data_IF_284737772185
#
_entry.id   IF_284737772185
#
_cell.length_a   1.000
_cell.length_b   1.000
_cell.length_c   1.000
_cell.angle_alpha   90.00
_cell.angle_beta   90.00
_cell.angle_gamma   90.00
#
_symmetry.space_group_name_H-M   'P 1'
#
loop_
_entity.id
_entity.type
_entity.pdbx_description
1 polymer ?
#
# COMPACT_ATOMS: atom_id res chain seq x y z
N UNK A 1 20.53 -22.14 -15.31
CA UNK A 1 21.15 -21.00 -16.74
C UNK A 1 21.28 -20.04 -15.78
N UNK A 2 22.29 -19.07 -17.00
CA UNK A 2 23.03 -17.63 -16.30
C UNK A 2 22.34 -16.91 -16.13
N UNK A 3 21.85 -15.62 -15.63
CA UNK A 3 21.04 -14.18 -15.46
C UNK A 3 21.67 -13.35 -15.70
N UNK A 4 21.19 -12.30 -16.59
CA UNK A 4 21.06 -10.90 -16.12
C UNK A 4 20.48 -10.22 -15.97
N UNK A 5 21.03 -8.88 -15.07
CA UNK A 5 20.03 -7.69 -14.22
C UNK A 5 19.44 -7.12 -15.29
N UNK A 6 18.45 -6.60 -16.05
CA UNK A 6 18.07 -5.71 -16.79
C UNK A 6 17.47 -4.35 -16.38
N UNK A 7 16.20 -4.60 -15.05
CA UNK A 7 15.49 -3.55 -14.34
C UNK A 7 15.69 -3.67 -13.45
N UNK A 8 15.24 -2.67 -12.44
CA UNK A 8 14.80 -2.83 -11.00
C UNK A 8 13.21 -1.95 -10.87
N UNK A 9 12.57 -2.62 -10.07
CA UNK A 9 11.48 -2.02 -9.78
C UNK A 9 11.63 -2.11 -8.41
N UNK A 10 12.00 -0.31 -7.53
CA UNK A 10 12.05 -0.32 -5.82
C UNK A 10 10.59 0.23 -5.48
N UNK A 11 9.86 -0.32 -4.81
CA UNK A 11 8.84 0.41 -4.11
C UNK A 11 8.83 -0.06 -2.48
N UNK A 12 9.01 1.48 -1.93
CA UNK A 12 8.96 1.97 -0.31
C UNK A 12 7.94 2.46 -0.18
N UNK A 13 7.70 1.59 1.13
CA UNK A 13 6.21 2.58 2.11
C UNK A 13 6.20 2.91 3.23
N UNK A 14 5.84 3.73 3.94
CA UNK A 14 6.47 4.11 5.32
C UNK A 14 5.39 4.48 5.60
N UNK A 15 4.94 4.76 7.50
CA UNK A 15 3.92 4.82 8.14
C UNK A 15 4.19 5.60 9.11
N UNK A 16 3.46 6.77 8.96
CA UNK A 16 3.94 7.58 10.36
C UNK A 16 2.31 8.20 10.71
N UNK A 17 2.77 8.37 12.31
CA UNK A 17 1.52 8.59 13.31
C UNK A 17 1.70 10.48 13.07
N UNK A 18 0.55 10.53 13.02
CA UNK A 18 0.23 12.67 13.17
C UNK A 18 -0.05 13.06 14.55
N UNK A 19 0.45 14.05 14.93
CA UNK A 19 0.35 14.75 16.10
C UNK A 19 -1.89 15.42 15.88
N UNK A 20 -2.10 15.62 14.82
CA UNK A 20 -3.50 15.95 14.99
C UNK A 20 -4.69 14.48 14.93
N UNK A 21 -4.43 13.27 14.99
CA UNK A 21 -4.42 12.29 14.91
C UNK A 21 -4.90 11.16 14.26
N UNK A 22 -4.46 11.73 13.29
CA UNK A 22 -4.17 11.22 11.74
C UNK A 22 -2.94 10.36 11.43
N UNK A 23 -3.11 9.19 10.14
CA UNK A 23 -1.58 8.67 9.89
C UNK A 23 -1.93 8.56 8.48
N UNK A 24 -0.23 8.79 8.27
CA UNK A 24 -0.11 8.80 6.74
C UNK A 24 0.68 7.86 6.48
N UNK A 25 0.25 7.40 4.79
CA UNK A 25 0.93 6.20 4.93
C UNK A 25 1.59 6.31 3.25
N UNK A 26 2.78 6.90 3.16
CA UNK A 26 3.56 7.18 1.96
C UNK A 26 4.24 5.83 1.28
N UNK A 27 3.92 6.17 0.24
CA UNK A 27 4.81 5.48 -0.81
C UNK A 27 6.09 6.41 -1.56
N UNK A 28 6.77 5.69 -2.00
CA UNK A 28 7.74 5.89 -3.13
C UNK A 28 8.54 4.65 -4.47
N UNK A 29 7.94 4.66 -5.37
CA UNK A 29 8.45 4.16 -6.47
C UNK A 29 9.30 4.19 -7.22
N UNK A 30 10.34 3.93 -7.95
CA UNK A 30 11.72 4.14 -8.76
C UNK A 30 11.77 2.97 -10.07
N UNK A 31 11.33 2.89 -11.30
CA UNK A 31 12.03 2.56 -12.30
C UNK A 31 13.06 2.82 -12.73
N UNK A 32 14.57 2.10 -12.52
CA UNK A 32 15.53 1.84 -12.94
C UNK A 32 15.93 1.03 -14.16
N UNK A 33 17.12 1.44 -15.16
CA UNK A 33 17.25 0.51 -16.07
C UNK A 33 18.61 0.35 -15.99
N UNK A 34 19.46 -0.98 -16.16
CA UNK A 34 20.83 -0.80 -16.24
C UNK A 34 21.67 -0.95 -17.88
N UNK A 35 21.25 -0.30 -18.38
CA UNK A 35 21.46 0.14 -19.60
C UNK A 35 20.75 1.35 -20.03
N UNK A 36 21.84 2.38 -20.60
CA UNK A 36 21.54 3.63 -21.25
C UNK A 36 20.35 3.10 -22.29
N UNK A 37 18.89 4.33 -22.39
CA UNK A 37 17.75 3.82 -23.09
C UNK A 37 17.70 5.28 -23.69
N UNK A 38 17.12 5.69 -25.26
CA UNK A 38 16.30 6.44 -26.01
C UNK A 38 14.86 6.38 -25.13
N UNK A 39 14.14 7.86 -24.97
CA UNK A 39 13.09 8.35 -25.31
C UNK A 39 13.02 9.00 -25.72
N UNK A 40 11.93 9.25 -26.01
CA UNK A 40 11.58 10.16 -27.39
C UNK A 40 11.41 11.60 -27.29
N UNK A 41 10.54 12.13 -25.37
CA UNK A 41 10.57 12.65 -24.74
C UNK A 41 11.79 13.76 -24.25
N UNK A 42 12.61 12.88 -23.33
CA UNK A 42 13.59 12.83 -22.30
C UNK A 42 15.20 13.19 -23.22
N UNK A 43 14.78 12.60 -24.59
CA UNK A 43 16.36 12.03 -24.93
C UNK A 43 16.92 10.67 -24.64
N UNK A 44 18.08 10.88 -24.05
CA UNK A 44 18.73 9.73 -23.66
C UNK A 44 18.49 9.81 -21.91
N UNK A 45 18.36 8.50 -21.84
CA UNK A 45 17.85 8.15 -20.30
C UNK A 45 19.73 8.03 -19.83
N UNK A 46 20.49 8.15 -18.47
CA UNK A 46 21.38 7.26 -17.93
C UNK A 46 20.94 6.08 -17.32
N UNK A 47 22.18 5.33 -17.51
CA UNK A 47 21.95 4.07 -16.64
C UNK A 47 21.55 4.87 -14.65
N UNK A 48 20.72 3.73 -14.38
CA UNK A 48 20.02 4.92 -13.14
C UNK A 48 19.59 5.62 -12.63
N UNK A 49 19.09 6.45 -13.73
CA UNK A 49 17.63 7.36 -13.68
C UNK A 49 16.79 6.65 -13.79
N UNK A 50 15.59 6.98 -13.06
CA UNK A 50 14.70 6.86 -13.31
C UNK A 50 13.63 6.80 -14.03
N UNK A 51 13.10 6.09 -15.13
CA UNK A 51 11.89 6.47 -16.48
C UNK A 51 10.12 6.27 -15.10
N UNK A 52 10.38 6.06 -14.36
CA UNK A 52 9.25 6.54 -13.53
C UNK A 52 9.19 6.40 -12.04
N UNK A 53 9.49 7.79 -11.66
CA UNK A 53 9.25 8.05 -10.34
C UNK A 53 8.10 8.53 -9.70
N UNK A 54 7.34 8.12 -8.83
CA UNK A 54 6.18 7.95 -8.00
C UNK A 54 6.36 8.24 -6.75
N UNK A 55 5.34 9.29 -6.01
CA UNK A 55 4.72 9.62 -4.69
C UNK A 55 3.87 9.57 -4.54
N UNK A 56 3.66 9.14 -3.68
CA UNK A 56 1.76 9.24 -3.03
C UNK A 56 1.33 9.04 -1.48
N UNK A 57 1.24 9.58 -1.47
CA UNK A 57 0.48 9.80 0.09
C UNK A 57 -0.57 9.81 0.59
N UNK A 58 -1.44 8.83 1.56
CA UNK A 58 -2.50 8.84 2.02
C UNK A 58 -2.83 8.86 2.96
N UNK A 59 -3.54 9.93 3.33
CA UNK A 59 -3.77 10.55 4.87
C UNK A 59 -5.44 9.66 5.50
N UNK A 60 -5.03 8.90 6.53
CA UNK A 60 -6.27 8.53 6.81
C UNK A 60 -6.61 8.43 8.52
N UNK A 61 -7.82 8.64 8.83
CA UNK A 61 -8.24 8.13 10.21
C UNK A 61 -8.13 6.79 10.71
N UNK A 62 -8.76 6.85 12.33
CA UNK A 62 -8.83 5.51 13.13
C UNK A 62 -9.39 4.63 12.68
N UNK A 63 -10.66 4.86 11.39
CA UNK A 63 -11.46 4.04 10.51
C UNK A 63 -11.33 3.71 9.20
N UNK A 64 -9.57 3.74 9.40
CA UNK A 64 -9.21 3.28 7.76
C UNK A 64 -10.00 4.31 6.90
N UNK A 65 -10.32 5.56 6.93
CA UNK A 65 -10.99 5.83 5.97
C UNK A 65 -9.72 7.05 5.58
N UNK A 66 -10.23 7.53 4.16
CA UNK A 66 -9.09 8.22 3.13
C UNK A 66 -9.73 9.62 3.80
N UNK A 67 -9.08 10.55 4.10
CA UNK A 67 -9.56 11.71 4.44
C UNK A 67 -8.39 12.46 3.29
N UNK A 68 -7.46 12.89 3.26
CA UNK A 68 -6.66 12.93 2.27
C UNK A 68 -5.39 11.96 1.49
N UNK A 69 -5.53 12.66 -0.03
CA UNK A 69 -4.52 11.94 -0.75
C UNK A 69 -3.50 13.36 -1.32
N UNK A 70 -2.38 13.00 -1.94
CA UNK A 70 -0.94 13.46 -2.37
C UNK A 70 -0.52 12.36 -3.27
N UNK A 71 -0.91 13.10 -4.48
CA UNK A 71 0.14 12.02 -5.95
C UNK A 71 1.30 12.51 -6.39
N UNK A 72 2.31 12.52 -6.89
CA UNK A 72 2.92 13.31 -7.24
C UNK A 72 3.90 12.30 -8.82
N UNK A 73 4.43 12.73 -9.56
CA UNK A 73 4.74 11.83 -10.98
C UNK A 73 6.60 12.96 -11.08
N UNK A 74 7.41 12.48 -10.59
CA UNK A 74 8.66 13.51 -10.72
C UNK A 74 9.51 12.81 -11.47
N UNK A 75 9.30 11.15 -12.44
CA UNK A 75 10.07 10.98 -13.31
C UNK A 75 9.04 10.12 -13.78
N UNK A 76 8.63 10.58 -15.48
CA UNK A 76 7.81 9.77 -16.14
C UNK A 76 8.45 9.56 -17.84
N UNK A 77 8.28 8.71 -18.85
CA UNK A 77 8.94 8.64 -19.84
C UNK A 77 7.59 9.52 -20.69
N UNK A 78 6.77 9.99 -20.81
CA UNK A 78 5.71 11.07 -21.12
C UNK A 78 5.57 12.54 -20.24
N UNK A 79 5.72 13.53 -21.17
CA UNK A 79 5.41 14.78 -20.66
C UNK A 79 4.17 15.46 -19.79
N UNK A 80 2.90 14.50 -20.38
CA UNK A 80 1.67 14.57 -20.03
C UNK A 80 1.13 13.85 -18.80
N UNK A 81 2.16 12.45 -18.34
CA UNK A 81 1.97 11.73 -17.15
C UNK A 81 1.64 12.50 -16.17
N UNK A 82 2.26 13.60 -15.63
CA UNK A 82 1.97 14.51 -14.01
C UNK A 82 0.45 15.25 -14.13
N UNK A 83 -0.24 15.09 -15.21
CA UNK A 83 -1.54 15.79 -15.22
C UNK A 83 -2.38 14.77 -14.48
N UNK A 84 -2.42 13.90 -14.65
CA UNK A 84 -3.57 13.07 -14.15
C UNK A 84 -4.06 12.47 -12.67
N UNK A 85 -2.82 13.36 -11.80
CA UNK A 85 -2.49 12.97 -10.20
C UNK A 85 -3.60 13.92 -9.20
N UNK A 86 -3.88 14.78 -10.16
CA UNK A 86 -5.28 15.65 -9.06
C UNK A 86 -6.45 14.38 -9.15
N UNK A 87 -6.58 13.66 -10.23
CA UNK A 87 -7.55 12.34 -10.10
C UNK A 87 -7.46 11.97 -8.98
N UNK A 88 -6.50 11.50 -8.37
CA UNK A 88 -6.30 10.64 -7.13
C UNK A 88 -6.79 11.12 -5.92
N UNK A 89 -7.50 12.59 -5.84
CA UNK A 89 -8.11 13.49 -5.22
C UNK A 89 -9.27 12.42 -4.85
N UNK A 90 -10.55 12.04 -5.85
CA UNK A 90 -11.51 11.19 -6.13
C UNK A 90 -11.37 9.81 -5.29
N UNK A 91 -10.32 9.54 -4.52
CA UNK A 91 -10.07 8.08 -3.79
C UNK A 91 -10.69 8.42 -2.06
N UNK A 92 -10.75 9.95 -1.91
CA UNK A 92 -11.45 10.59 -0.42
C UNK A 92 -11.90 9.68 -0.27
N UNK A 93 -12.29 9.29 0.74
CA UNK A 93 -13.92 8.53 1.19
C UNK A 93 -13.86 7.58 1.01
N UNK A 94 -13.05 6.49 0.44
CA UNK A 94 -13.09 5.40 0.34
C UNK A 94 -12.46 4.85 1.91
N UNK A 95 -12.58 3.88 2.25
CA UNK A 95 -11.92 2.70 3.26
C UNK A 95 -11.36 2.08 3.03
N UNK A 96 -10.00 1.73 3.56
CA UNK A 96 -9.28 0.50 3.51
C UNK A 96 -9.83 -0.76 4.35
N UNK A 97 -9.23 -1.81 3.45
CA UNK A 97 -10.31 -2.52 4.61
C UNK A 97 -11.21 -3.55 3.08
N UNK A 98 -12.38 -4.70 3.27
CA UNK A 98 -12.85 -5.22 2.40
C UNK A 98 -13.69 -4.46 1.24
N UNK A 99 -13.22 -5.09 -0.05
CA UNK A 99 -13.63 -4.07 -1.37
C UNK A 99 -12.55 -2.85 -1.52
N UNK A 100 -11.92 -2.74 -0.56
CA UNK A 100 -10.75 -1.41 -1.13
C UNK A 100 -9.94 -1.59 -2.65
N UNK A 101 -9.93 -2.03 -2.88
CA UNK A 101 -9.41 -2.66 -4.68
C UNK A 101 -10.13 -2.54 -5.58
N UNK A 102 -11.25 -2.91 -5.14
CA UNK A 102 -12.58 -2.92 -6.46
C UNK A 102 -12.76 -1.21 -6.21
N UNK A 103 -12.73 -0.80 -5.26
CA UNK A 103 -12.83 1.02 -4.90
C UNK A 103 -12.12 1.97 -6.10
N UNK A 104 -10.81 1.37 -5.34
CA UNK A 104 -10.23 2.13 -6.18
C UNK A 104 -9.74 1.97 -7.69
N UNK A 105 -10.37 0.52 -8.17
CA UNK A 105 -9.87 0.81 -9.31
C UNK A 105 -11.86 1.20 -10.02
N UNK A 106 -12.50 1.32 -9.50
CA UNK A 106 -13.94 2.39 -9.62
C UNK A 106 -13.61 3.37 -10.39
N UNK A 107 -12.63 4.21 -8.90
CA UNK A 107 -12.16 5.47 -9.18
C UNK A 107 -11.10 5.53 -10.33
N UNK A 108 -10.16 5.40 -9.64
CA UNK A 108 -8.66 5.73 -10.46
C UNK A 108 -7.94 4.46 -11.74
N UNK A 109 -9.03 3.23 -12.16
CA UNK A 109 -8.75 2.34 -12.82
C UNK A 109 -8.69 2.58 -14.26
N UNK A 110 -7.70 2.24 -15.29
CA UNK A 110 -7.42 2.75 -16.42
C UNK A 110 -7.61 3.93 -16.89
N UNK A 111 -7.94 4.07 -17.90
CA UNK A 111 -7.69 5.89 -18.45
C UNK A 111 -8.11 7.05 -16.95
N UNK A 112 -8.78 6.80 -16.27
CA UNK A 112 -9.11 7.89 -14.66
C UNK A 112 -7.63 7.84 -14.33
N UNK A 113 -6.38 7.00 -14.21
CA UNK A 113 -5.46 7.26 -13.22
C UNK A 113 -4.60 6.89 -14.21
N UNK A 114 -3.21 6.67 -13.49
CA UNK A 114 -2.31 5.96 -13.97
C UNK A 114 -2.00 4.62 -13.62
N UNK A 115 -1.22 3.61 -14.06
CA UNK A 115 -1.00 2.46 -14.07
C UNK A 115 0.13 2.51 -12.31
N UNK A 116 0.66 3.06 -12.76
CA UNK A 116 2.03 3.28 -11.77
C UNK A 116 0.83 3.78 -10.52
N UNK A 117 0.35 5.10 -10.68
CA UNK A 117 0.03 5.76 -8.91
C UNK A 117 -0.90 4.10 -8.73
N UNK A 118 -1.73 4.19 -9.08
CA UNK A 118 -2.69 3.40 -8.81
C UNK A 118 -2.49 1.90 -8.33
N UNK A 119 -1.07 1.41 -8.84
CA UNK A 119 -0.72 -0.21 -8.21
C UNK A 119 0.23 0.40 -6.87
N UNK A 120 0.71 1.64 -6.33
CA UNK A 120 0.62 1.84 -5.14
C UNK A 120 -0.39 2.02 -4.14
N UNK A 121 -1.78 1.93 -4.67
CA UNK A 121 -2.41 1.70 -3.30
C UNK A 121 -2.80 0.56 -2.70
N UNK A 122 -2.54 -0.35 -4.02
CA UNK A 122 -3.28 -1.57 -3.57
C UNK A 122 -2.60 -2.56 -2.31
N UNK A 123 -1.35 -2.32 -1.89
CA UNK A 123 -0.60 -2.81 -0.46
C UNK A 123 -0.78 -1.75 0.33
N UNK A 124 -1.03 -0.76 0.03
CA UNK A 124 -1.30 1.01 0.95
C UNK A 124 -2.53 0.03 2.50
N UNK A 125 -3.57 -0.27 1.79
CA UNK A 125 -3.87 -0.71 2.90
C UNK A 125 -3.54 -1.79 4.08
N UNK A 126 -2.52 -2.83 3.59
CA UNK A 126 -1.71 -4.24 4.24
C UNK A 126 -1.05 -2.92 5.36
N UNK A 127 0.11 -1.92 4.56
CA UNK A 127 1.12 -1.54 5.65
C UNK A 127 -0.15 -0.21 6.71
N UNK A 128 -0.99 0.13 5.91
CA UNK A 128 -1.82 0.66 7.29
C UNK A 128 -2.05 -0.05 7.93
N UNK A 129 -2.82 -1.14 7.89
CA UNK A 129 -2.81 -2.20 9.16
C UNK A 129 -1.81 -2.54 10.07
N UNK A 130 -0.51 -3.28 9.12
CA UNK A 130 0.60 -3.13 9.83
C UNK A 130 1.48 -2.07 10.81
N UNK A 131 1.13 -0.81 10.25
CA UNK A 131 1.40 0.28 10.79
C UNK A 131 0.90 0.57 12.01
N UNK A 132 -0.44 0.63 11.92
CA UNK A 132 -1.29 1.01 13.25
C UNK A 132 -1.46 0.09 14.25
N UNK A 133 -1.74 -0.88 13.47
CA UNK A 133 -2.38 -2.34 14.76
C UNK A 133 -1.45 -2.71 15.93
N UNK A 134 -0.25 -3.15 15.28
CA UNK A 134 0.90 -3.77 15.72
C UNK A 134 1.50 -1.65 17.41
N UNK A 135 1.14 -0.75 17.13
CA UNK A 135 1.48 0.32 17.70
C UNK A 135 0.41 0.47 18.52
N UNK A 136 -0.82 0.59 18.46
CA UNK A 136 -2.25 0.41 19.22
C UNK A 136 -1.48 -0.84 20.28
N UNK A 137 -1.46 -1.46 19.81
CA UNK A 137 -1.45 -2.94 20.83
C UNK A 137 0.08 -2.70 21.63
N UNK A 138 1.37 -2.12 21.71
CA UNK A 138 2.32 -2.08 22.35
C UNK A 138 2.03 -0.90 23.43
N UNK A 139 1.03 0.34 22.87
CA UNK A 139 0.16 1.40 23.75
C UNK A 139 -0.16 0.91 25.00
N UNK A 140 -0.96 -0.13 24.30
CA UNK A 140 -1.35 -1.37 25.56
C UNK A 140 -0.71 -2.39 26.55
N UNK A 141 0.32 -2.51 26.00
CA UNK A 141 1.38 -3.58 26.64
C UNK A 141 0.61 -4.96 26.48
N UNK A 142 0.41 -5.00 25.08
CA UNK A 142 -0.19 -6.13 24.19
C UNK A 142 0.95 -6.78 23.63
N UNK A 143 1.44 -7.95 23.16
CA UNK A 143 1.93 -8.83 22.23
C UNK A 143 1.32 -8.47 20.79
N UNK A 144 2.06 -8.25 19.84
CA UNK A 144 1.33 -8.28 18.33
C UNK A 144 0.56 -9.31 17.98
N UNK A 145 0.59 -10.77 18.44
CA UNK A 145 -0.22 -12.12 18.59
C UNK A 145 -1.39 -11.54 19.18
N UNK A 146 -1.23 -11.12 19.96
CA UNK A 146 -2.55 -11.46 21.14
C UNK A 146 -3.51 -10.64 20.35
N UNK A 147 -4.49 -12.08 20.44
CA UNK A 147 -5.82 -11.66 19.81
C UNK A 147 -6.85 -10.74 20.54
N UNK A 148 -7.22 -9.55 20.70
CA UNK A 148 -7.70 -8.39 21.38
C UNK A 148 -8.75 -9.85 22.50
N UNK A 149 -8.85 -9.81 23.62
CA UNK A 149 -10.40 -10.51 24.34
C UNK A 149 -10.78 -9.71 24.02
N UNK A 150 -11.29 -8.98 23.46
CA UNK A 150 -12.96 -8.62 23.25
C UNK A 150 -13.54 -9.71 22.63
N UNK A 151 -14.98 -9.63 22.82
CA UNK A 151 -15.82 -10.61 21.97
C UNK A 151 -15.90 -10.59 20.09
N UNK A 152 -15.33 -9.73 20.11
CA UNK A 152 -15.55 -9.50 18.29
C UNK A 152 -14.78 -10.52 17.90
N UNK A 153 -15.03 -11.02 16.48
CA UNK A 153 -14.00 -11.81 15.64
C UNK A 153 -12.91 -10.97 15.54
N UNK A 154 -12.17 -11.48 15.50
CA UNK A 154 -10.69 -11.18 15.15
C UNK A 154 -10.66 -11.18 13.30
N UNK A 155 -10.61 -10.03 13.12
CA UNK A 155 -10.39 -9.31 11.55
C UNK A 155 -9.34 -9.74 10.93
N UNK A 156 -8.04 -10.60 11.60
CA UNK A 156 -7.30 -11.41 11.14
C UNK A 156 -7.21 -12.41 10.65
N UNK A 157 -8.55 -13.23 11.07
CA UNK A 157 -9.14 -14.71 10.52
C UNK A 157 -9.15 -14.70 9.34
N UNK A 158 -8.67 -15.49 8.95
CA UNK A 158 -8.45 -16.07 6.91
C UNK A 158 -7.75 -15.28 5.88
N UNK A 159 -7.12 -14.12 6.66
CA UNK A 159 -6.66 -13.22 6.09
C UNK A 159 -5.24 -13.36 4.97
N UNK A 160 -4.70 -14.66 5.71
CA UNK A 160 -3.26 -15.49 5.59
C UNK A 160 -3.42 -16.63 5.87
N UNK A 161 -2.73 -17.73 5.29
CA UNK A 161 -2.23 -19.15 5.45
C UNK A 161 -2.36 -19.19 7.01
N UNK A 162 -1.33 -18.59 7.59
CA UNK A 162 -1.27 -18.44 9.11
C UNK A 162 -2.22 -18.26 9.78
N UNK A 163 -3.22 -17.58 9.34
CA UNK A 163 -4.68 -16.90 10.03
C UNK A 163 -5.54 -18.04 9.57
N UNK A 164 -5.30 -19.01 8.90
CA UNK A 164 -6.54 -19.53 8.44
C UNK A 164 -7.41 -20.49 9.45
N UNK A 165 -9.07 -20.15 9.77
CA UNK A 165 -9.04 -20.81 11.04
C UNK A 165 -9.05 -22.62 11.08
N UNK A 166 -8.29 -23.00 10.22
CA UNK A 166 -7.95 -24.61 10.83
C UNK A 166 -6.46 -24.48 11.10
N UNK A 167 -5.90 -23.45 11.07
CA UNK A 167 -4.38 -23.45 11.42
C UNK A 167 -4.10 -23.67 13.03
N UNK A 168 -2.67 -24.11 13.09
CA UNK A 168 -1.92 -24.47 14.72
C UNK A 168 -1.88 -22.86 15.34
N UNK A 169 -1.84 -21.99 14.20
CA UNK A 169 -1.52 -20.48 15.13
C UNK A 169 -2.60 -19.99 15.70
N UNK A 170 -4.29 -20.31 15.35
CA UNK A 170 -5.74 -19.79 15.38
C UNK A 170 -5.95 -20.67 16.44
N UNK A 171 -5.34 -22.16 16.58
CA UNK A 171 -5.74 -23.31 17.67
C UNK A 171 -5.31 -22.53 19.09
N UNK A 172 -4.37 -21.96 18.75
CA UNK A 172 -3.28 -20.98 20.01
C UNK A 172 -3.52 -20.09 20.47
N UNK A 173 -3.94 -18.81 19.33
CA UNK A 173 -4.27 -17.71 19.83
C UNK A 173 -5.15 -17.28 19.75
N UNK A 174 -6.59 -17.92 19.11
CA UNK A 174 -7.80 -18.07 19.18
C UNK A 174 -8.69 -19.02 18.78
N UNK A 175 -8.87 -20.04 19.99
CA UNK A 175 -9.34 -21.28 20.09
C UNK A 175 -10.38 -20.84 20.22
N UNK A 176 -11.51 -19.94 20.02
CA UNK A 176 -12.94 -19.88 20.43
C UNK A 176 -13.39 -19.68 18.65
N UNK A 177 -12.28 -19.52 17.50
CA UNK A 177 -12.59 -19.39 15.71
C UNK A 177 -12.01 -20.86 15.67
N UNK A 178 -11.11 -21.66 16.01
CA UNK A 178 -10.50 -22.45 15.19
C UNK A 178 -11.35 -23.65 14.68
N UNK A 179 -11.36 -24.08 13.44
CA UNK A 179 -12.07 -24.96 12.85
C UNK A 179 -11.62 -26.34 12.33
N UNK A 180 -10.07 -26.59 12.82
CA UNK A 180 -9.63 -28.04 12.48
C UNK A 180 -9.95 -28.82 13.45
N UNK A 181 -9.13 -29.87 12.82
CA UNK A 181 -9.93 -31.40 13.89
C UNK A 181 -8.65 -31.92 14.66
#
# INVERSE_FOLDING_TARGET
TPRKHVHTRAIDYRGYEREDGLWDIEAHMTDKKTYQFSNNWRGEVPIGEPLHEMLLRVTIDDNFVIQDVVAVTEHSPFQMCPSITSAYKSVIGIQMGAGWRKAIRMKVGGVHGCTHLTELLFPMATVAMQTIWPLLRHRKNQADSDVSSSDKRPLVLNTCHAWSTDSPVVKENSPKYYTGD
#
